data_IF_321149680306
#
_entry.id   IF_321149680306
#
_cell.length_a   1.000
_cell.length_b   1.000
_cell.length_c   1.000
_cell.angle_alpha   90.00
_cell.angle_beta   90.00
_cell.angle_gamma   90.00
#
_symmetry.space_group_name_H-M   'P 1'
#
loop_
_entity.id
_entity.type
_entity.pdbx_description
1 polymer ?
#
# COMPACT_ATOMS: atom_id res chain seq x y z
N UNK A 1 -41.07 -0.25 -16.77
CA UNK A 1 -40.10 1.11 -16.88
C UNK A 1 -38.81 1.09 -17.41
N UNK A 2 -38.23 2.39 -18.41
CA UNK A 2 -37.59 2.36 -18.83
C UNK A 2 -36.50 3.25 -18.25
N UNK A 3 -35.66 2.65 -17.38
CA UNK A 3 -35.17 3.19 -16.79
C UNK A 3 -33.80 3.85 -17.25
N UNK A 4 -33.75 4.96 -17.54
CA UNK A 4 -32.74 5.99 -17.91
C UNK A 4 -30.97 5.91 -17.36
N UNK A 5 -30.71 4.80 -18.43
CA UNK A 5 -29.24 5.07 -18.24
C UNK A 5 -28.89 6.30 -18.79
N UNK A 6 -27.86 6.84 -17.29
CA UNK A 6 -27.75 8.39 -17.33
C UNK A 6 -26.50 8.07 -17.60
N UNK A 7 -26.10 9.20 -18.73
CA UNK A 7 -25.03 9.42 -19.50
C UNK A 7 -23.44 9.66 -18.32
N UNK A 8 -23.07 8.75 -17.83
CA UNK A 8 -22.26 8.61 -16.92
C UNK A 8 -20.67 9.44 -17.77
N UNK A 9 -20.14 10.67 -17.61
CA UNK A 9 -19.53 11.38 -18.37
C UNK A 9 -18.21 10.47 -17.78
N UNK A 10 -17.41 9.70 -19.54
CA UNK A 10 -16.82 9.06 -19.25
C UNK A 10 -15.79 9.88 -18.58
N UNK A 11 -15.28 9.89 -17.48
CA UNK A 11 -13.80 10.83 -17.24
C UNK A 11 -12.60 10.00 -17.84
N UNK A 12 -11.68 10.79 -18.41
CA UNK A 12 -10.88 9.82 -19.04
C UNK A 12 -9.84 10.84 -19.04
N UNK A 13 -8.29 10.90 -19.04
CA UNK A 13 -6.93 11.35 -19.29
C UNK A 13 -6.00 10.77 -20.31
N UNK A 14 -5.12 11.79 -20.77
CA UNK A 14 -4.24 11.37 -21.99
C UNK A 14 -3.25 10.59 -21.66
N UNK A 15 -3.39 8.87 -22.67
CA UNK A 15 -2.19 8.36 -22.54
C UNK A 15 -0.87 8.40 -23.09
N UNK A 16 -0.56 8.49 -23.28
CA UNK A 16 1.18 8.56 -24.89
C UNK A 16 1.89 7.01 -24.60
N UNK A 17 2.10 7.00 -25.42
CA UNK A 17 3.38 5.77 -25.33
C UNK A 17 5.01 6.36 -25.30
N UNK A 18 5.32 7.69 -25.21
CA UNK A 18 6.07 8.54 -24.71
C UNK A 18 6.83 8.85 -23.00
N UNK A 19 5.42 8.25 -22.49
CA UNK A 19 5.52 8.84 -21.21
C UNK A 19 5.91 7.65 -20.34
N UNK A 20 7.01 7.96 -19.53
CA UNK A 20 7.59 6.25 -19.02
C UNK A 20 7.18 6.28 -17.50
N UNK A 21 6.28 7.53 -16.66
CA UNK A 21 5.95 7.00 -15.82
C UNK A 21 4.84 8.49 -15.77
N UNK A 22 3.74 8.17 -14.65
CA UNK A 22 2.30 9.36 -14.72
C UNK A 22 2.68 9.31 -12.69
N UNK A 23 2.30 10.14 -12.78
CA UNK A 23 2.34 11.35 -11.27
C UNK A 23 0.89 10.97 -11.05
N UNK A 24 0.25 10.47 -10.30
CA UNK A 24 -1.28 11.08 -9.54
C UNK A 24 -1.66 11.65 -8.72
N UNK A 25 -2.37 12.71 -8.35
CA UNK A 25 -2.65 13.70 -7.79
C UNK A 25 -4.34 13.51 -7.62
N UNK A 26 -5.00 14.12 -6.43
CA UNK A 26 -6.65 14.13 -6.15
C UNK A 26 -6.91 14.81 -7.46
N UNK A 27 -6.61 15.75 -7.82
CA UNK A 27 -7.43 16.60 -9.11
C UNK A 27 -6.59 16.44 -10.47
N UNK A 28 -5.56 15.76 -10.85
CA UNK A 28 -4.69 15.94 -12.16
C UNK A 28 -4.51 14.01 -12.02
N UNK A 29 -3.66 14.23 -13.26
CA UNK A 29 -2.60 13.23 -13.73
C UNK A 29 -1.62 13.85 -14.83
N UNK A 30 -0.64 13.69 -14.22
CA UNK A 30 0.76 14.12 -15.06
C UNK A 30 1.62 13.01 -15.20
N UNK A 31 1.55 12.87 -16.90
CA UNK A 31 2.61 11.95 -17.33
C UNK A 31 4.25 12.68 -18.30
N UNK A 32 5.04 11.82 -17.08
CA UNK A 32 6.53 12.44 -17.51
C UNK A 32 7.06 11.26 -18.37
N UNK A 33 8.44 11.83 -18.95
CA UNK A 33 9.49 11.63 -19.93
C UNK A 33 10.73 11.60 -18.68
N UNK A 34 11.91 10.59 -18.50
CA UNK A 34 13.11 11.08 -17.62
C UNK A 34 14.25 10.55 -19.29
N UNK A 35 14.94 11.46 -19.42
CA UNK A 35 16.09 11.48 -20.24
C UNK A 35 17.22 12.20 -20.12
N UNK A 36 17.99 11.62 -19.63
CA UNK A 36 19.56 12.29 -19.55
C UNK A 36 19.27 13.05 -18.11
N UNK A 37 19.19 12.68 -17.16
CA UNK A 37 18.82 12.75 -15.81
C UNK A 37 17.78 14.34 -16.10
N UNK A 38 16.95 14.43 -17.01
CA UNK A 38 15.59 15.47 -16.88
C UNK A 38 14.40 14.89 -16.96
N UNK A 39 13.30 15.15 -16.32
CA UNK A 39 12.01 15.07 -16.33
C UNK A 39 11.04 16.05 -17.51
N UNK A 40 10.83 16.03 -18.50
CA UNK A 40 9.77 16.19 -19.45
C UNK A 40 8.56 16.19 -18.78
N UNK A 41 7.55 16.83 -18.74
CA UNK A 41 6.21 16.43 -19.34
C UNK A 41 5.43 16.35 -20.44
N UNK A 42 5.26 15.15 -20.66
CA UNK A 42 4.37 14.86 -21.53
C UNK A 42 2.81 14.88 -21.87
N UNK A 43 1.85 14.64 -21.04
CA UNK A 43 1.19 15.20 -20.85
C UNK A 43 0.56 15.38 -19.47
N UNK A 44 -0.58 16.24 -19.54
CA UNK A 44 -0.81 16.84 -18.05
C UNK A 44 -2.50 16.67 -18.30
N UNK A 45 -3.48 15.91 -17.62
CA UNK A 45 -4.67 16.19 -17.23
C UNK A 45 -5.46 16.64 -16.33
N UNK A 46 -6.00 17.57 -15.82
CA UNK A 46 -6.74 17.75 -14.63
C UNK A 46 -8.42 17.38 -15.04
N UNK A 47 -8.25 16.27 -14.10
CA UNK A 47 -9.67 15.62 -14.08
C UNK A 47 -9.93 15.24 -12.16
N UNK A 48 -10.77 14.99 -11.75
CA UNK A 48 -10.87 15.09 -9.96
C UNK A 48 -11.05 13.82 -10.59
N UNK A 49 -10.09 13.05 -9.81
CA UNK A 49 -9.68 11.55 -9.19
C UNK A 49 -10.43 11.51 -7.93
N UNK A 50 -10.37 11.85 -6.81
CA UNK A 50 -10.46 11.86 -5.50
C UNK A 50 -10.99 13.05 -5.36
N UNK A 51 -12.81 12.19 -4.55
CA UNK A 51 -13.82 13.54 -4.35
C UNK A 51 -14.04 13.73 -3.16
N UNK A 52 -13.50 13.63 -2.09
CA UNK A 52 -13.26 13.75 -0.57
C UNK A 52 -12.32 15.09 -0.43
N UNK A 53 -12.43 15.96 0.01
CA UNK A 53 -11.55 17.06 0.88
C UNK A 53 -10.70 16.79 1.78
N UNK A 54 -10.65 15.38 2.23
CA UNK A 54 -9.90 15.25 3.14
C UNK A 54 -8.53 14.72 2.87
N UNK A 55 -7.49 14.43 3.32
CA UNK A 55 -6.49 13.82 3.21
C UNK A 55 -6.68 12.43 2.90
N UNK A 56 -6.59 11.68 1.42
CA UNK A 56 -7.14 10.60 1.18
C UNK A 56 -5.89 9.38 1.46
N UNK A 57 -6.66 8.88 2.83
CA UNK A 57 -5.14 7.36 3.02
C UNK A 57 -5.92 6.29 1.81
N UNK A 58 -5.25 6.70 0.77
CA UNK A 58 -5.45 5.54 -0.16
C UNK A 58 -4.79 4.31 -0.20
N UNK A 59 -5.65 3.37 0.09
CA UNK A 59 -5.26 2.00 -0.34
C UNK A 59 -5.52 1.77 -1.41
N UNK A 60 -4.25 1.77 -2.70
CA UNK A 60 -4.01 1.70 -3.78
C UNK A 60 -3.51 0.29 -4.29
N UNK A 61 -3.67 -0.48 -5.35
CA UNK A 61 -3.60 -1.70 -5.82
C UNK A 61 -3.09 -1.87 -7.59
N UNK A 62 -1.76 -2.52 -7.35
CA UNK A 62 -1.85 -2.86 -9.03
C UNK A 62 -2.99 -3.89 -9.48
N UNK A 63 -3.56 -3.57 -10.98
CA UNK A 63 -3.74 -4.77 -11.23
C UNK A 63 -3.72 -5.32 -12.48
N UNK A 64 -2.50 -6.48 -13.22
CA UNK A 64 -2.44 -7.17 -14.36
C UNK A 64 -1.66 -5.75 -15.07
N UNK A 65 -0.82 -4.90 -14.17
CA UNK A 65 0.06 -3.88 -14.59
C UNK A 65 -0.30 -2.79 -15.28
N UNK A 66 -1.80 -2.84 -15.91
CA UNK A 66 -2.67 -1.98 -16.27
C UNK A 66 -3.69 -1.14 -15.55
N UNK A 67 -4.09 -1.46 -14.25
CA UNK A 67 -5.34 -1.08 -13.75
C UNK A 67 -4.81 -0.71 -12.29
N UNK A 68 -4.85 0.67 -11.95
CA UNK A 68 -4.94 0.95 -10.79
C UNK A 68 -6.51 1.28 -10.30
N UNK A 69 -6.52 -0.02 -8.54
CA UNK A 69 -7.73 0.20 -7.90
C UNK A 69 -7.39 1.00 -6.47
N UNK A 70 -8.35 1.48 -6.02
CA UNK A 70 -8.02 2.15 -5.01
C UNK A 70 -9.45 2.71 -4.30
N UNK A 71 -9.13 2.30 -3.09
CA UNK A 71 -10.61 2.62 -2.15
C UNK A 71 -10.16 4.42 -1.92
N UNK A 72 -11.17 5.33 -2.21
CA UNK A 72 -11.48 6.51 -1.42
C UNK A 72 -12.26 6.22 0.16
N UNK A 73 -11.20 6.70 0.66
CA UNK A 73 -11.62 6.47 2.41
C UNK A 73 -12.17 7.91 2.59
N UNK A 74 -13.46 7.41 3.08
CA UNK A 74 -13.91 8.45 3.99
C UNK A 74 -14.26 8.06 5.74
N UNK A 75 -14.71 9.40 6.56
CA UNK A 75 -14.60 9.65 7.53
C UNK A 75 -15.66 8.17 8.31
N UNK A 76 -15.02 7.31 9.14
CA UNK A 76 -16.69 6.61 9.82
C UNK A 76 -17.91 7.44 10.45
N UNK A 77 -18.77 6.88 9.32
CA UNK A 77 -20.22 7.97 9.65
C UNK A 77 -21.10 8.10 8.61
N UNK A 78 -20.08 8.20 7.49
CA UNK A 78 -20.35 8.95 5.96
C UNK A 78 -20.93 7.46 5.18
N UNK A 79 -21.84 7.69 4.73
CA UNK A 79 -22.42 6.46 4.36
C UNK A 79 -22.60 5.30 2.90
N UNK A 80 -21.40 6.23 2.29
CA UNK A 80 -20.72 5.06 1.18
C UNK A 80 -19.50 6.01 0.52
N UNK A 81 -18.52 4.94 0.56
CA UNK A 81 -17.20 4.88 0.08
C UNK A 81 -17.15 4.70 -1.66
N UNK A 82 -16.09 5.37 -2.24
CA UNK A 82 -15.90 4.91 -3.80
C UNK A 82 -14.56 4.33 -3.71
N UNK A 83 -14.95 3.14 -4.64
CA UNK A 83 -13.94 2.65 -5.26
C UNK A 83 -13.63 2.95 -6.65
N UNK A 84 -12.37 3.43 -6.99
CA UNK A 84 -11.82 4.02 -8.26
C UNK A 84 -11.42 2.85 -8.83
N UNK A 85 -11.05 2.90 -10.63
CA UNK A 85 -10.44 2.12 -11.15
C UNK A 85 -9.64 2.92 -12.04
N UNK A 86 -8.26 2.61 -12.55
CA UNK A 86 -8.06 3.74 -13.35
C UNK A 86 -7.17 3.11 -14.53
N UNK A 87 -7.56 2.81 -15.93
CA UNK A 87 -7.06 1.67 -16.85
C UNK A 87 -5.82 2.54 -17.47
N UNK A 88 -4.89 2.27 -17.96
CA UNK A 88 -3.41 3.34 -18.29
C UNK A 88 -3.70 2.83 -19.54
N UNK A 89 -3.90 1.67 -20.27
CA UNK A 89 -4.36 1.51 -21.67
C UNK A 89 -4.80 2.36 -22.16
N UNK A 90 -6.03 2.65 -21.84
CA UNK A 90 -6.95 3.16 -22.12
C UNK A 90 -7.29 4.68 -21.79
N UNK A 91 -6.76 5.21 -20.80
CA UNK A 91 -7.05 6.49 -20.01
C UNK A 91 -8.41 6.67 -19.18
N UNK A 92 -9.23 5.39 -19.36
CA UNK A 92 -10.78 5.20 -18.42
C UNK A 92 -10.32 5.62 -17.08
N UNK A 93 -11.20 6.18 -16.19
CA UNK A 93 -11.49 6.29 -14.96
C UNK A 93 -12.75 5.77 -14.84
N UNK A 94 -12.88 4.29 -14.18
CA UNK A 94 -13.94 4.08 -13.16
C UNK A 94 -14.50 4.21 -12.07
N UNK A 95 -15.74 4.93 -11.58
CA UNK A 95 -15.97 5.29 -10.42
C UNK A 95 -17.46 3.96 -9.67
N UNK A 96 -17.21 3.33 -8.61
CA UNK A 96 -18.42 2.34 -8.21
C UNK A 96 -18.39 2.96 -6.93
N UNK A 97 -19.68 3.56 -6.67
CA UNK A 97 -20.03 3.76 -5.40
C UNK A 97 -20.60 2.16 -4.31
N UNK A 98 -20.00 2.19 -3.71
CA UNK A 98 -20.39 0.76 -3.25
C UNK A 98 -21.04 1.03 -1.53
N UNK A 99 -21.92 -0.30 -1.14
CA UNK A 99 -22.79 -0.02 0.07
C UNK A 99 -22.07 -0.37 1.19
N UNK A 100 -20.91 -0.64 0.87
CA UNK A 100 -20.08 -0.83 2.30
C UNK A 100 -19.11 0.45 2.67
N UNK A 101 -19.17 0.27 3.89
CA UNK A 101 -18.61 1.41 4.12
C UNK A 101 -16.88 1.05 5.18
N UNK A 102 -16.07 2.20 5.52
CA UNK A 102 -14.62 2.10 6.05
C UNK A 102 -14.06 0.69 5.92
N UNK A 103 -12.99 0.72 4.30
CA UNK A 103 -12.26 -0.23 4.22
C UNK A 103 -11.40 0.07 4.73
N UNK A 104 -10.12 -0.26 5.57
CA UNK A 104 -9.07 -0.45 6.34
C UNK A 104 -7.84 -1.05 5.40
N UNK A 105 -7.95 -1.77 4.39
CA UNK A 105 -6.95 -1.98 3.82
C UNK A 105 -7.79 -2.45 2.20
N UNK A 106 -6.64 -2.39 1.20
CA UNK A 106 -6.84 -3.38 0.16
C UNK A 106 -5.59 -4.08 -0.12
N UNK A 107 -5.59 -4.59 -1.55
CA UNK A 107 -4.74 -5.66 -2.26
C UNK A 107 -5.16 -5.60 -3.15
N UNK A 108 -4.34 -6.55 -4.32
CA UNK A 108 -4.99 -6.85 -5.74
C UNK A 108 -4.11 -8.18 -6.19
N UNK A 109 -5.12 -9.53 -6.78
CA UNK A 109 -4.39 -10.62 -7.31
C UNK A 109 -4.35 -10.15 -8.92
N UNK A 110 -4.11 -11.08 -9.47
CA UNK A 110 -3.72 -11.06 -11.23
C UNK A 110 -5.34 -10.83 -11.66
N UNK A 111 -6.09 -10.58 -10.84
CA UNK A 111 -7.61 -10.27 -11.51
C UNK A 111 -8.70 -10.25 -11.00
N UNK A 112 -8.35 -9.91 -9.51
CA UNK A 112 -9.07 -9.53 -8.41
C UNK A 112 -8.79 -7.88 -7.56
N UNK A 113 -9.03 -7.16 -6.93
CA UNK A 113 -9.20 -6.20 -6.14
C UNK A 113 -9.64 -6.53 -4.96
N UNK A 114 -9.35 -6.71 -4.03
CA UNK A 114 -9.78 -7.12 -2.29
C UNK A 114 -9.42 -6.14 -1.29
N UNK A 115 -10.94 -5.62 -0.77
CA UNK A 115 -10.24 -4.53 0.00
C UNK A 115 -11.44 -5.08 1.39
N UNK A 116 -10.99 -4.86 2.96
CA UNK A 116 -11.36 -5.19 4.08
C UNK A 116 -11.84 -3.94 4.74
N UNK A 117 -12.63 -4.31 5.58
CA UNK A 117 -13.51 -3.47 6.36
C UNK A 117 -12.82 -3.73 7.78
N UNK A 118 -13.40 -2.92 8.99
CA UNK A 118 -13.07 -3.25 9.97
C UNK A 118 -13.96 -2.94 11.01
N UNK A 119 -14.62 -3.58 12.42
CA UNK A 119 -16.00 -3.18 12.83
C UNK A 119 -16.32 -4.62 13.52
N UNK A 120 -17.81 -4.27 13.63
CA UNK A 120 -18.90 -5.36 14.43
C UNK A 120 -19.01 -6.60 13.13
N UNK A 121 -18.53 -6.16 12.32
CA UNK A 121 -18.36 -7.24 10.98
C UNK A 121 -17.59 -7.17 10.02
N UNK A 122 -16.53 -7.78 10.29
CA UNK A 122 -15.01 -7.52 9.65
C UNK A 122 -15.31 -8.46 8.02
N UNK A 123 -15.24 -7.86 7.09
CA UNK A 123 -15.56 -8.96 5.75
C UNK A 123 -14.49 -8.15 4.77
N UNK A 124 -14.12 -9.58 3.85
CA UNK A 124 -13.77 -8.83 2.33
C UNK A 124 -14.22 -8.77 1.24
N UNK A 125 -14.55 -7.68 0.92
CA UNK A 125 -15.13 -7.79 -0.59
C UNK A 125 -14.18 -8.04 -1.34
N UNK A 126 -14.55 -8.58 -2.57
CA UNK A 126 -13.83 -8.80 -3.94
C UNK A 126 -14.71 -8.12 -5.05
N UNK A 127 -13.33 -7.68 -6.29
CA UNK A 127 -14.13 -6.97 -7.12
C UNK A 127 -13.56 -7.25 -8.52
N UNK A 128 -13.88 -7.16 -9.53
CA UNK A 128 -13.02 -7.34 -11.20
C UNK A 128 -12.33 -5.81 -11.14
N UNK A 129 -11.77 -6.09 -12.22
CA UNK A 129 -10.86 -4.63 -12.29
C UNK A 129 -12.13 -3.67 -13.08
N UNK A 130 -13.04 -4.02 -13.50
CA UNK A 130 -14.00 -3.00 -13.97
C UNK A 130 -15.33 -2.28 -12.68
N UNK A 131 -14.75 -3.01 -11.67
CA UNK A 131 -15.72 -2.96 -9.86
C UNK A 131 -16.43 -3.47 -9.81
N UNK A 132 -16.85 -4.77 -10.46
CA UNK A 132 -18.28 -5.54 -10.48
C UNK A 132 -17.77 -6.47 -8.80
N UNK A 133 -18.66 -6.19 -7.86
CA UNK A 133 -18.35 -7.32 -6.73
C UNK A 133 -18.56 -8.86 -7.19
N UNK A 134 -17.94 -9.36 -6.98
CA UNK A 134 -17.98 -10.94 -7.61
C UNK A 134 -17.86 -12.26 -6.01
N UNK A 135 -17.56 -10.90 -4.79
CA UNK A 135 -17.55 -12.33 -3.65
C UNK A 135 -18.06 -11.15 -2.66
N UNK A 136 -18.04 -11.56 -1.30
CA UNK A 136 -18.05 -10.80 0.07
C UNK A 136 -18.25 -11.79 0.88
N UNK A 137 -16.81 -12.06 1.38
CA UNK A 137 -16.40 -13.04 2.20
C UNK A 137 -16.53 -12.54 3.95
N UNK A 138 -17.48 -12.48 5.11
CA UNK A 138 -17.90 -12.49 6.09
C UNK A 138 -16.78 -13.17 7.30
N UNK A 139 -16.44 -12.24 7.94
CA UNK A 139 -14.82 -13.03 9.02
C UNK A 139 -15.74 -13.39 9.91
N UNK A 140 -15.40 -14.84 10.46
CA UNK A 140 -15.76 -14.96 12.06
C UNK A 140 -15.60 -14.07 13.01
N UNK A 141 -14.34 -13.56 12.89
CA UNK A 141 -14.11 -12.42 14.20
C UNK A 141 -13.21 -11.00 13.42
N UNK A 142 -13.58 -10.04 14.23
CA UNK A 142 -13.08 -8.55 13.92
C UNK A 142 -11.90 -8.08 13.84
N UNK A 143 -11.27 -8.34 12.64
CA UNK A 143 -9.70 -7.58 12.35
C UNK A 143 -9.55 -6.25 11.57
N UNK A 144 -8.38 -5.86 12.32
CA UNK A 144 -7.44 -4.86 11.05
C UNK A 144 -6.67 -5.61 10.23
N UNK A 145 -6.47 -5.53 8.92
CA UNK A 145 -5.83 -6.31 7.95
C UNK A 145 -4.66 -5.23 7.56
N UNK A 146 -3.37 -5.68 7.79
CA UNK A 146 -2.33 -4.97 6.60
C UNK A 146 -2.76 -5.17 5.05
N UNK A 147 -1.79 -4.57 4.29
CA UNK A 147 -2.63 -4.60 2.30
C UNK A 147 -2.91 -6.08 2.26
N UNK A 148 -3.32 -6.98 1.24
CA UNK A 148 -3.52 -7.38 0.62
C UNK A 148 -2.15 -7.83 -0.66
N UNK A 149 -1.54 -8.91 -0.45
CA UNK A 149 -0.69 -9.14 -1.53
C UNK A 149 -0.60 -10.48 -2.66
N UNK A 150 -0.08 -10.50 -3.05
CA UNK A 150 -0.07 -12.23 -4.35
C UNK A 150 1.09 -12.85 -3.88
N UNK A 151 0.75 -14.32 -4.17
CA UNK A 151 2.02 -15.24 -4.25
C UNK A 151 1.35 -15.99 -5.10
N UNK A 152 2.17 -16.57 -6.48
CA UNK A 152 1.43 -17.45 -6.91
C UNK A 152 -0.20 -17.51 -7.24
N UNK A 153 -0.34 -17.96 -6.49
CA UNK A 153 -2.01 -18.38 -7.27
C UNK A 153 -3.23 -18.13 -5.56
N UNK A 154 -2.12 -17.57 -4.94
CA UNK A 154 -3.16 -17.03 -3.40
C UNK A 154 -2.98 -15.70 -3.07
N UNK A 155 -3.17 -14.95 -2.41
CA UNK A 155 -3.76 -13.67 -1.59
C UNK A 155 -3.19 -13.88 -0.48
N UNK A 156 -2.11 -13.17 0.25
CA UNK A 156 -1.95 -12.82 1.68
C UNK A 156 -2.26 -11.58 2.24
N UNK A 157 -2.32 -11.69 3.49
CA UNK A 157 -2.52 -10.41 4.31
C UNK A 157 -2.18 -11.23 6.05
N UNK A 158 -1.66 -9.66 6.38
CA UNK A 158 -1.77 -10.21 8.65
C UNK A 158 -2.85 -9.38 8.86
N UNK A 159 -3.56 -10.29 9.89
CA UNK A 159 -5.02 -9.47 10.17
C UNK A 159 -4.44 -9.94 11.87
N UNK A 160 -5.02 -8.42 12.63
CA UNK A 160 -5.06 -8.12 14.01
C UNK A 160 -5.95 -8.00 14.74
N UNK A 161 -6.68 -9.08 15.13
CA UNK A 161 -7.91 -9.26 15.97
C UNK A 161 -8.16 -8.26 16.96
N UNK A 162 -9.44 -7.54 16.48
CA UNK A 162 -9.31 -6.48 17.49
C UNK A 162 -10.15 -6.73 18.59
N UNK A 163 -10.44 -7.80 18.72
CA UNK A 163 -11.10 -8.91 20.35
C UNK A 163 -10.11 -9.02 20.76
N UNK A 164 -9.97 -8.89 22.76
CA UNK A 164 -7.96 -9.11 22.97
C UNK A 164 -8.79 -10.90 23.48
N UNK A 165 -7.65 -11.93 22.72
CA UNK A 165 -7.85 -12.89 23.61
C UNK A 165 -7.28 -12.56 25.05
N UNK A 166 -8.57 -13.22 26.02
CA UNK A 166 -7.97 -13.20 27.45
C UNK A 166 -6.71 -14.40 27.21
N UNK A 167 -5.97 -14.39 28.02
CA UNK A 167 -4.52 -15.32 28.08
C UNK A 167 -4.85 -15.53 29.96
N UNK A 168 -4.03 -16.83 30.22
CA UNK A 168 -3.85 -17.11 31.58
C UNK A 168 -3.27 -15.96 32.12
N UNK A 169 -3.86 -15.67 33.10
CA UNK A 169 -3.92 -14.66 34.72
C UNK A 169 -4.31 -13.37 34.18
N UNK A 170 -5.43 -13.14 33.38
CA UNK A 170 -6.13 -12.40 33.15
C UNK A 170 -5.58 -11.15 32.41
N UNK A 171 -4.32 -11.60 31.13
CA UNK A 171 -3.76 -10.65 30.51
C UNK A 171 -4.68 -10.76 29.10
N UNK A 172 -5.16 -9.50 29.01
CA UNK A 172 -5.67 -9.28 27.49
C UNK A 172 -4.58 -9.19 26.23
N UNK A 173 -4.40 -9.97 24.90
CA UNK A 173 -3.58 -9.53 23.81
C UNK A 173 -4.57 -10.00 22.38
N UNK A 174 -3.99 -9.24 21.53
CA UNK A 174 -4.00 -9.35 20.22
C UNK A 174 -3.35 -10.38 19.17
N UNK A 175 -4.47 -10.96 18.51
CA UNK A 175 -3.72 -11.68 17.97
C UNK A 175 -3.03 -11.34 16.96
N UNK A 176 -1.94 -11.66 15.86
CA UNK A 176 -1.79 -11.17 14.46
C UNK A 176 -1.50 -12.78 14.06
N UNK A 177 -2.13 -12.64 12.85
CA UNK A 177 -2.19 -14.27 11.79
C UNK A 177 -2.42 -13.90 10.61
N UNK A 178 -1.49 -14.53 9.88
CA UNK A 178 -0.93 -14.75 8.40
C UNK A 178 -2.09 -15.53 7.87
N UNK A 179 -3.26 -14.74 6.87
CA UNK A 179 -4.11 -15.77 6.03
C UNK A 179 -3.97 -15.72 4.56
N UNK A 180 -4.20 -16.88 4.13
CA UNK A 180 -4.44 -16.94 2.62
C UNK A 180 -5.77 -16.69 1.98
N UNK A 181 -5.90 -16.36 0.89
CA UNK A 181 -7.22 -15.91 0.38
C UNK A 181 -6.81 -16.83 -1.32
N UNK A 182 -7.86 -18.30 -1.40
CA UNK A 182 -7.65 -18.69 -2.79
C UNK A 182 -8.42 -19.10 -3.21
N UNK A 183 -8.31 -18.49 -4.33
CA UNK A 183 -9.95 -19.10 -5.56
C UNK A 183 -9.60 -20.39 -6.65
N UNK A 184 -10.78 -21.35 -6.32
CA UNK A 184 -11.11 -22.24 -6.70
C UNK A 184 -12.38 -21.79 -8.33
N UNK A 185 -12.55 -22.13 -9.37
CA UNK A 185 -13.66 -21.91 -10.40
C UNK A 185 -14.19 -21.28 -9.49
N UNK A 186 -13.92 -19.76 -9.46
CA UNK A 186 -14.79 -18.60 -9.15
C UNK A 186 -14.91 -19.03 -7.66
N UNK A 187 -14.86 -19.53 -6.95
CA UNK A 187 -15.28 -19.33 -5.21
C UNK A 187 -14.12 -19.14 -4.64
N UNK A 188 -14.35 -18.39 -3.52
CA UNK A 188 -12.94 -17.50 -2.51
C UNK A 188 -12.98 -18.36 -1.75
N UNK A 189 -12.11 -18.96 -0.99
CA UNK A 189 -12.07 -19.23 0.67
C UNK A 189 -10.98 -18.71 1.30
N UNK A 190 -11.01 -18.54 2.79
CA UNK A 190 -9.96 -18.03 3.60
C UNK A 190 -8.91 -19.76 4.57
N UNK A 191 -7.93 -19.06 4.54
CA UNK A 191 -6.85 -20.01 5.44
C UNK A 191 -6.60 -19.32 6.46
N UNK A 192 -6.15 -19.81 7.69
CA UNK A 192 -5.52 -19.40 8.55
C UNK A 192 -4.14 -19.91 8.56
N UNK A 193 -2.81 -19.28 8.13
CA UNK A 193 -1.48 -20.40 8.06
C UNK A 193 -1.08 -20.27 9.36
N UNK A 194 -0.71 -19.25 9.58
CA UNK A 194 -0.25 -19.14 11.11
C UNK A 194 -0.31 -17.96 12.08
N UNK A 195 -0.66 -18.28 13.55
CA UNK A 195 -0.79 -17.02 14.47
C UNK A 195 1.53 -16.34 14.55
N UNK A 196 1.38 -15.36 13.93
CA UNK A 196 2.57 -14.41 14.61
C UNK A 196 2.82 -14.55 16.03
N UNK A 197 4.07 -14.30 16.43
CA UNK A 197 4.15 -13.78 17.64
C UNK A 197 3.80 -15.14 18.66
N UNK A 198 3.66 -15.74 18.57
CA UNK A 198 3.09 -17.05 19.48
C UNK A 198 3.85 -17.10 20.55
N UNK A 199 4.80 -16.40 20.87
CA UNK A 199 4.89 -16.73 22.05
C UNK A 199 4.64 -16.13 23.23
N UNK A 200 3.54 -15.31 22.90
CA UNK A 200 3.09 -15.06 24.02
C UNK A 200 3.71 -13.68 25.12
N UNK A 201 4.54 -13.35 24.44
CA UNK A 201 5.52 -11.88 24.90
C UNK A 201 4.73 -10.87 24.07
N UNK A 202 5.12 -10.83 22.97
CA UNK A 202 4.61 -9.45 21.94
C UNK A 202 3.52 -9.77 21.41
N UNK A 203 3.11 -8.81 20.93
CA UNK A 203 1.81 -8.24 19.99
C UNK A 203 2.50 -7.54 18.78
N UNK A 204 3.01 -7.47 17.76
CA UNK A 204 3.09 -6.64 16.42
C UNK A 204 2.10 -5.77 16.23
N UNK A 205 2.80 -4.98 15.30
CA UNK A 205 1.96 -3.72 14.86
C UNK A 205 2.57 -3.56 13.35
N UNK A 206 1.90 -4.30 12.54
CA UNK A 206 2.34 -4.79 11.04
C UNK A 206 1.22 -3.70 10.28
N UNK A 207 2.08 -3.05 9.46
CA UNK A 207 1.49 -1.73 8.54
C UNK A 207 1.75 -2.19 6.91
N UNK A 208 2.20 -2.96 6.89
CA UNK A 208 2.59 -3.42 5.21
C UNK A 208 2.92 -4.55 4.70
N UNK A 209 3.02 -5.33 3.72
CA UNK A 209 3.37 -6.44 3.45
C UNK A 209 3.77 -6.12 1.98
N UNK A 210 4.59 -7.27 1.45
CA UNK A 210 5.02 -7.57 0.14
C UNK A 210 5.14 -8.88 -0.29
N UNK A 211 5.44 -9.65 -1.06
CA UNK A 211 5.74 -11.14 -1.54
C UNK A 211 7.15 -10.66 -2.45
N UNK A 212 8.29 -11.32 -2.31
CA UNK A 212 9.34 -11.25 -3.02
C UNK A 212 9.78 -13.29 -2.87
N UNK A 213 10.11 -13.43 -4.23
CA UNK A 213 10.18 -14.91 -4.34
C UNK A 213 9.48 -15.86 -3.70
N UNK A 214 9.56 -16.44 -2.96
CA UNK A 214 9.19 -17.65 -1.94
C UNK A 214 8.81 -16.65 -0.70
N UNK A 215 9.12 -15.51 -0.26
CA UNK A 215 9.04 -14.99 0.64
C UNK A 215 7.85 -13.96 1.11
N UNK A 216 7.12 -14.06 2.17
CA UNK A 216 6.61 -12.61 2.62
C UNK A 216 7.13 -12.39 3.53
N UNK A 217 7.44 -10.33 3.03
CA UNK A 217 7.86 -9.74 4.02
C UNK A 217 6.74 -8.53 4.82
N UNK A 218 6.76 -8.25 5.90
CA UNK A 218 5.75 -7.73 6.66
C UNK A 218 6.67 -6.75 7.22
N UNK A 219 6.11 -5.35 7.36
CA UNK A 219 7.05 -4.29 8.00
C UNK A 219 6.07 -3.81 9.83
N UNK A 220 7.06 -3.42 10.28
CA UNK A 220 6.16 -3.95 11.64
C UNK A 220 7.02 -2.42 12.48
N UNK A 221 5.87 -1.42 12.95
CA UNK A 221 6.40 -0.02 13.88
C UNK A 221 6.77 -0.59 15.18
N UNK A 222 6.99 -1.71 15.64
CA UNK A 222 7.26 -2.12 16.78
C UNK A 222 5.95 -3.29 18.07
N UNK A 223 6.42 -3.52 18.78
CA UNK A 223 4.94 -4.55 19.60
C UNK A 223 5.15 -3.54 21.14
N UNK A 224 3.40 -4.55 20.77
CA UNK A 224 3.20 -4.40 22.90
C UNK A 224 3.85 -5.62 23.42
N UNK A 225 4.65 -5.11 24.87
CA UNK A 225 5.22 -6.08 25.98
C UNK A 225 3.77 -6.64 26.22
N UNK A 226 3.42 -8.08 26.52
CA UNK A 226 2.34 -8.91 26.90
C UNK A 226 2.25 -8.24 28.47
N UNK A 227 3.21 -8.81 28.79
CA UNK A 227 3.81 -8.52 30.61
C UNK A 227 3.69 -7.18 30.91
N UNK A 228 4.31 -6.08 30.23
CA UNK A 228 4.32 -5.14 31.41
C UNK A 228 2.90 -3.59 30.34
N UNK A 229 2.63 -4.38 29.13
CA UNK A 229 1.42 -3.51 28.46
C UNK A 229 2.14 -2.34 27.91
N UNK A 230 3.57 -2.20 27.90
CA UNK A 230 4.31 -1.32 27.53
C UNK A 230 4.32 -1.41 25.74
N UNK A 231 4.12 -0.26 25.02
CA UNK A 231 4.54 -0.18 23.94
C UNK A 231 5.86 0.24 23.53
N UNK A 232 7.14 -0.78 22.74
CA UNK A 232 7.98 -0.36 22.18
C UNK A 232 8.12 -0.12 20.75
N UNK A 233 8.55 1.24 20.41
CA UNK A 233 8.51 1.33 19.02
C UNK A 233 9.90 1.06 18.61
N UNK A 234 10.12 0.32 17.46
CA UNK A 234 11.22 -0.31 16.74
C UNK A 234 11.28 -0.79 15.44
N UNK A 235 11.56 -0.65 14.81
CA UNK A 235 11.96 -0.77 13.19
C UNK A 235 12.18 -2.55 13.26
N UNK A 236 10.87 -3.22 12.97
CA UNK A 236 11.13 -4.67 12.57
C UNK A 236 10.80 -4.89 10.95
N UNK A 237 11.23 -6.07 10.60
CA UNK A 237 10.77 -7.06 9.04
C UNK A 237 10.82 -8.19 9.80
N UNK A 238 9.86 -8.47 9.67
CA UNK A 238 9.04 -10.03 9.93
C UNK A 238 9.06 -10.88 8.16
N UNK A 239 9.38 -11.87 7.71
CA UNK A 239 9.41 -12.95 6.72
C UNK A 239 9.31 -13.77 7.29
N UNK A 240 8.31 -14.60 6.30
CA UNK A 240 7.54 -15.81 6.75
C UNK A 240 8.15 -16.31 5.18
N UNK A 241 8.53 -17.77 4.94
CA UNK A 241 8.64 -18.70 3.82
C UNK A 241 7.33 -19.50 3.53
N UNK A 242 6.83 -19.02 2.64
CA UNK A 242 5.37 -19.67 1.87
C UNK A 242 5.77 -20.92 1.73
N UNK A 243 6.98 -21.57 1.52
CA UNK A 243 7.29 -23.15 1.23
C UNK A 243 7.63 -23.39 2.46
N UNK A 244 8.18 -23.35 3.14
CA UNK A 244 9.06 -23.88 4.19
C UNK A 244 8.13 -23.32 5.90
N UNK A 245 7.06 -22.79 5.46
CA UNK A 245 6.63 -22.32 6.52
C UNK A 245 7.28 -22.05 7.96
N UNK A 246 8.69 -21.71 7.55
CA UNK A 246 9.10 -20.87 8.77
C UNK A 246 9.09 -19.31 8.69
N UNK A 247 9.61 -19.08 9.88
CA UNK A 247 9.56 -17.23 9.99
C UNK A 247 10.77 -17.07 11.19
N UNK A 248 11.08 -15.52 10.35
CA UNK A 248 12.09 -14.82 11.29
C UNK A 248 11.72 -13.55 11.53
N UNK A 249 12.49 -12.58 12.06
CA UNK A 249 12.32 -10.90 12.56
C UNK A 249 13.82 -10.75 12.63
N UNK A 250 13.60 -9.29 11.51
CA UNK A 250 15.23 -8.76 11.14
C UNK A 250 14.71 -7.28 12.22
N UNK A 251 15.78 -6.67 12.80
CA UNK A 251 16.07 -5.19 13.41
C UNK A 251 16.40 -4.03 12.13
N UNK A 252 15.29 -3.41 11.72
CA UNK A 252 16.15 -2.04 11.18
C UNK A 252 16.51 -0.83 12.09
N UNK A 253 17.52 -0.04 11.99
CA UNK A 253 18.37 0.80 12.35
C UNK A 253 16.71 1.84 12.92
N UNK A 254 16.02 2.37 11.63
CA UNK A 254 15.18 3.50 12.20
C UNK A 254 13.72 2.95 12.66
N UNK A 255 12.71 3.33 13.13
CA UNK A 255 11.99 3.46 14.18
C UNK A 255 10.46 3.79 12.91
N UNK A 256 9.41 3.22 13.35
CA UNK A 256 8.31 3.76 12.56
C UNK A 256 8.27 3.16 10.98
N UNK A 257 8.70 2.01 10.44
CA UNK A 257 8.69 1.36 9.25
C UNK A 257 6.96 1.64 9.12
N UNK A 258 6.22 2.29 7.43
CA UNK A 258 5.16 2.26 7.12
C UNK A 258 4.59 1.82 6.26
N UNK A 259 5.37 1.95 5.01
CA UNK A 259 5.47 1.07 3.93
C UNK A 259 6.65 0.31 3.52
N UNK A 260 6.36 -1.04 2.52
CA UNK A 260 7.42 -1.71 1.99
C UNK A 260 7.20 -1.42 0.53
N UNK A 261 8.38 -1.71 -0.35
CA UNK A 261 8.40 -1.57 -1.85
C UNK A 261 8.84 -2.57 -1.86
N UNK A 262 8.69 -3.03 -3.72
CA UNK A 262 9.83 -3.90 -4.32
C UNK A 262 10.70 -3.07 -5.27
N UNK A 263 11.47 -2.70 -5.12
CA UNK A 263 12.43 -1.78 -5.94
C UNK A 263 13.64 -3.02 -6.68
N UNK A 264 13.19 -3.83 -7.07
CA UNK A 264 14.17 -4.61 -7.80
C UNK A 264 15.25 -5.36 -7.12
N UNK A 265 15.94 -5.75 -8.30
CA UNK A 265 17.00 -7.30 -7.68
C UNK A 265 16.92 -7.98 -6.16
N UNK A 266 17.54 -7.52 -5.29
CA UNK A 266 17.71 -8.04 -4.08
C UNK A 266 17.21 -7.39 -2.99
N UNK A 267 16.61 -6.06 -3.19
CA UNK A 267 16.02 -4.87 -2.25
C UNK A 267 14.73 -4.64 -2.08
N UNK A 268 14.71 -4.11 -1.16
CA UNK A 268 13.28 -3.75 -0.49
C UNK A 268 14.02 -2.10 -0.26
N UNK A 269 12.75 -1.13 -0.64
CA UNK A 269 12.70 -0.02 -0.23
C UNK A 269 11.88 -0.01 1.68
N UNK A 270 11.74 1.02 2.11
CA UNK A 270 11.17 0.84 3.47
C UNK A 270 10.56 2.11 3.88
N UNK A 271 9.70 3.01 4.00
CA UNK A 271 9.37 4.30 4.11
C UNK A 271 9.49 4.35 5.78
N UNK A 272 9.85 5.61 6.09
CA UNK A 272 8.79 5.99 8.00
C UNK A 272 8.21 6.99 7.84
N UNK A 273 7.44 7.30 8.88
CA UNK A 273 6.85 7.75 9.57
C UNK A 273 7.22 8.96 10.30
N UNK A 274 7.85 10.37 8.90
CA UNK A 274 8.63 11.25 9.32
C UNK A 274 8.56 12.27 10.38
N UNK A 275 7.05 11.98 10.68
CA UNK A 275 6.81 13.48 11.72
C UNK A 275 7.13 12.42 13.28
N UNK A 276 7.42 11.33 13.13
CA UNK A 276 7.82 10.56 14.51
C UNK A 276 9.18 10.46 14.33
N UNK A 277 9.56 10.32 13.56
CA UNK A 277 11.55 10.17 13.74
C UNK A 277 11.82 11.08 13.18
N UNK A 278 11.41 12.49 13.30
CA UNK A 278 12.18 14.02 12.80
C UNK A 278 12.83 13.86 11.84
N UNK A 279 12.71 12.76 10.72
CA UNK A 279 13.60 13.12 9.47
C UNK A 279 12.87 12.78 8.17
N UNK A 280 12.92 12.87 7.13
CA UNK A 280 12.79 12.48 5.64
C UNK A 280 13.48 11.31 5.58
N UNK A 281 13.03 10.11 5.13
CA UNK A 281 13.77 9.04 4.59
C UNK A 281 13.65 7.90 4.26
N UNK A 282 14.04 6.37 3.71
CA UNK A 282 13.79 5.54 3.56
C UNK A 282 14.76 4.22 4.00
N UNK A 283 14.27 3.35 4.04
CA UNK A 283 15.25 2.01 4.70
C UNK A 283 15.50 1.32 2.99
N UNK A 284 16.99 0.98 2.67
CA UNK A 284 17.08 0.52 1.25
C UNK A 284 17.73 -1.10 2.43
N UNK A 285 16.45 -2.18 2.10
CA UNK A 285 16.62 -3.42 2.76
C UNK A 285 17.09 -4.67 1.80
N UNK A 286 18.75 -5.10 1.88
CA UNK A 286 18.86 -6.44 1.14
C UNK A 286 18.42 -7.49 1.57
N UNK A 287 17.58 -8.45 0.79
CA UNK A 287 17.04 -9.45 1.28
C UNK A 287 17.80 -10.52 1.55
N UNK A 288 18.78 -11.23 0.54
CA UNK A 288 19.63 -11.69 0.74
C UNK A 288 20.22 -11.68 1.73
N UNK A 289 21.28 -10.40 1.94
CA UNK A 289 22.53 -10.51 3.02
C UNK A 289 21.78 -9.82 4.34
N UNK A 290 20.28 -9.57 4.51
CA UNK A 290 19.58 -8.81 6.00
C UNK A 290 20.51 -7.94 6.31
N UNK A 291 21.00 -7.27 5.34
CA UNK A 291 21.49 -6.11 5.60
C UNK A 291 20.13 -4.80 5.54
N UNK A 292 20.80 -3.68 6.29
CA UNK A 292 19.41 -2.15 6.02
C UNK A 292 20.33 -1.33 6.17
N UNK A 293 20.12 0.36 5.53
CA UNK A 293 20.64 1.27 5.67
C UNK A 293 19.76 2.31 5.24
N UNK A 294 19.67 3.13 6.65
CA UNK A 294 18.94 4.45 6.50
C UNK A 294 19.27 5.42 5.58
N UNK A 295 18.68 5.72 4.48
CA UNK A 295 18.88 6.92 3.66
C UNK A 295 18.27 8.17 4.26
N UNK A 296 18.64 9.27 4.26
CA UNK A 296 18.10 10.27 4.54
C UNK A 296 18.14 11.36 3.90
N UNK A 297 17.18 12.07 3.41
CA UNK A 297 16.69 13.21 2.13
C UNK A 297 16.37 14.00 3.09
N UNK A 298 16.31 14.60 4.16
CA UNK A 298 16.24 15.60 4.89
C UNK A 298 16.29 16.75 4.61
N UNK A 299 17.56 16.91 4.30
CA UNK A 299 18.33 18.17 3.58
C UNK A 299 17.58 18.82 2.25
N UNK A 300 16.76 17.79 1.35
CA UNK A 300 16.12 18.23 0.32
C UNK A 300 14.56 18.04 0.62
N UNK A 301 14.18 18.29 1.76
CA UNK A 301 12.70 18.22 2.08
C UNK A 301 12.41 20.20 1.89
N UNK A 302 11.24 20.25 1.46
CA UNK A 302 10.50 21.53 1.18
C UNK A 302 9.84 21.89 1.45
N UNK A 303 9.53 21.10 3.03
CA UNK A 303 8.46 21.69 3.95
C UNK A 303 8.60 20.77 4.86
N UNK A 304 8.65 21.44 6.35
CA UNK A 304 8.11 20.56 7.86
C UNK A 304 7.20 18.99 7.57
N UNK A 305 7.73 18.42 8.04
CA UNK A 305 7.29 17.13 8.18
C UNK A 305 6.41 16.56 6.91
N UNK A 306 7.50 17.05 5.68
CA UNK A 306 7.38 16.13 4.45
C UNK A 306 6.98 14.57 5.00
N UNK A 307 6.50 13.88 3.92
CA UNK A 307 6.49 12.52 3.81
C UNK A 307 6.60 11.58 2.31
N UNK A 308 7.17 10.83 2.44
CA UNK A 308 7.20 10.10 1.44
C UNK A 308 5.99 8.97 1.55
N UNK A 309 5.24 8.87 -0.07
CA UNK A 309 3.85 9.08 -0.71
C UNK A 309 4.21 7.23 -1.00
N UNK A 310 5.03 7.24 -2.00
CA UNK A 310 5.30 6.56 -3.10
C UNK A 310 6.65 5.95 -2.99
N UNK A 311 7.21 5.04 -3.35
CA UNK A 311 8.47 4.61 -4.10
C UNK A 311 8.34 3.40 -5.48
N UNK A 312 9.06 4.04 -6.01
CA UNK A 312 8.69 3.57 -7.23
C UNK A 312 10.18 2.65 -7.97
N UNK A 313 10.86 1.83 -8.83
CA UNK A 313 12.01 1.64 -9.83
C UNK A 313 12.07 2.25 -11.02
N UNK A 314 12.14 3.30 -11.49
CA UNK A 314 12.74 3.99 -12.48
C UNK A 314 13.36 3.29 -13.74
N UNK A 315 13.91 2.91 -13.12
CA UNK A 315 15.41 1.99 -14.37
C UNK A 315 16.12 1.32 -13.09
N UNK A 316 17.17 0.54 -13.71
CA UNK A 316 18.34 -0.24 -13.27
C UNK A 316 19.17 0.53 -11.88
N UNK A 317 19.05 1.76 -12.11
CA UNK A 317 20.07 2.78 -11.10
C UNK A 317 19.41 3.69 -10.29
N UNK A 318 17.80 3.82 -10.94
CA UNK A 318 17.26 5.04 -10.44
C UNK A 318 16.06 4.72 -9.55
N UNK A 319 15.33 5.64 -8.12
CA UNK A 319 14.20 5.38 -8.05
C UNK A 319 14.11 6.82 -8.31
N UNK A 320 12.46 6.44 -8.46
CA UNK A 320 11.44 7.97 -7.98
C UNK A 320 11.04 7.59 -6.95
N UNK A 321 10.76 8.50 -6.07
CA UNK A 321 10.06 8.97 -4.50
C UNK A 321 9.44 10.06 -4.56
N UNK A 322 8.43 9.95 -4.31
CA UNK A 322 7.20 10.62 -4.45
C UNK A 322 7.43 10.80 -2.88
N UNK A 323 6.87 12.26 -2.79
CA UNK A 323 6.69 13.10 -1.29
C UNK A 323 5.64 13.60 -1.21
N UNK A 324 4.99 14.35 -0.63
CA UNK A 324 3.55 15.11 -0.40
C UNK A 324 3.75 16.26 -1.64
N UNK A 325 4.78 16.47 -1.48
CA UNK A 325 5.22 17.96 -2.81
C UNK A 325 5.71 18.20 -3.09
N UNK A 326 6.82 17.31 -3.79
CA UNK A 326 8.13 16.90 -4.74
C UNK A 326 8.10 15.20 -5.15
N UNK A 327 8.65 15.44 -6.37
CA UNK A 327 9.39 14.39 -6.89
C UNK A 327 10.79 13.92 -7.13
N UNK A 328 11.37 13.10 -6.45
CA UNK A 328 12.80 12.92 -6.45
C UNK A 328 13.08 11.97 -7.34
N UNK A 329 14.36 12.10 -8.07
CA UNK A 329 15.14 10.77 -8.13
C UNK A 329 16.03 10.56 -7.61
N UNK A 330 16.19 9.38 -6.96
CA UNK A 330 17.68 9.07 -6.37
C UNK A 330 18.24 8.11 -7.05
N UNK A 331 19.40 8.45 -7.41
CA UNK A 331 20.71 7.20 -8.24
C UNK A 331 21.06 5.96 -6.45
N UNK A 332 20.78 5.38 -7.02
CA UNK A 332 21.55 3.81 -5.71
C UNK A 332 22.69 3.62 -5.91
N UNK A 333 23.05 4.07 -7.02
CA UNK A 333 24.74 3.32 -7.30
C UNK A 333 25.66 4.79 -6.42
N UNK A 334 24.73 6.49 -6.97
CA UNK A 334 26.02 6.88 -6.55
C UNK A 334 25.97 7.19 -5.01
N UNK A 335 24.48 6.69 -4.70
CA UNK A 335 23.88 7.21 -3.39
C UNK A 335 23.39 8.50 -3.16
N UNK A 336 23.16 9.48 -4.04
CA UNK A 336 22.97 10.53 -4.36
C UNK A 336 21.40 10.98 -4.95
N UNK A 337 20.94 12.02 -4.44
CA UNK A 337 19.90 12.56 -5.27
C UNK A 337 20.33 13.54 -6.42
N UNK A 338 19.93 13.25 -8.01
CA UNK A 338 20.12 13.64 -9.14
C UNK A 338 19.19 14.59 -9.33
N UNK A 339 18.19 14.53 -9.05
CA UNK A 339 16.46 15.49 -9.46
C UNK A 339 15.96 15.83 -8.79
N UNK A 340 15.33 17.10 -8.23
CA UNK A 340 14.18 17.44 -7.39
C UNK A 340 12.97 18.17 -8.35
N UNK A 341 11.87 18.20 -8.18
CA UNK A 341 10.66 18.49 -9.38
C UNK A 341 9.51 18.71 -8.40
N UNK A 342 9.38 19.76 -7.85
CA UNK A 342 8.48 20.70 -6.63
C UNK A 342 6.84 19.84 -7.88
N UNK A 343 5.31 18.74 -7.22
CA UNK A 343 4.62 19.06 -7.38
C UNK A 343 4.35 20.00 -8.20
N UNK A 344 3.06 19.69 -9.42
CA UNK A 344 2.28 21.01 -9.88
C UNK A 344 1.17 21.10 -8.87
N UNK A 345 0.53 22.37 -8.51
CA UNK A 345 -0.29 22.62 -7.79
C UNK A 345 -1.84 22.35 -8.39
N UNK A 346 -1.98 21.97 -9.52
CA UNK A 346 -3.02 20.89 -10.41
C UNK A 346 -3.15 19.76 -10.36
N UNK A 347 -2.16 18.88 -9.56
CA UNK A 347 -2.58 17.67 -9.04
C UNK A 347 -3.33 17.56 -7.63
N UNK A 348 -3.20 18.75 -6.80
CA UNK A 348 -4.17 18.25 -5.29
C UNK A 348 -3.17 17.69 -4.84
N UNK A 349 -3.57 16.68 -4.00
CA UNK A 349 -2.66 16.12 -3.19
C UNK A 349 -2.54 14.73 -3.44
N UNK A 350 -1.08 14.90 -3.94
CA UNK A 350 -0.22 13.33 -4.62
C UNK A 350 -0.68 12.06 -4.13
N UNK A 351 -0.65 10.55 -4.72
CA UNK A 351 -0.42 9.62 -4.27
C UNK A 351 -0.48 8.37 -4.66
N UNK A 352 0.28 8.78 -5.52
CA UNK A 352 0.96 7.37 -6.32
C UNK A 352 2.02 7.66 -7.36
N UNK A 353 2.60 6.95 -7.80
CA UNK A 353 3.44 6.93 -9.23
C UNK A 353 2.93 5.08 -9.77
N UNK A 354 2.65 5.78 -11.08
CA UNK A 354 2.50 4.40 -12.28
C UNK A 354 3.41 4.69 -12.69
N UNK A 355 3.99 3.69 -12.91
CA UNK A 355 5.50 3.12 -14.59
C UNK A 355 4.86 2.62 -15.64
N UNK A 356 4.91 3.18 -16.43
CA UNK A 356 4.49 2.40 -18.08
C UNK A 356 5.35 1.55 -18.19
#
# INVERSE_FOLDING_TARGET
MIGTVGCQKTNRFETSDEVDFYVLGSDGIIGYQFNDEKLNEITKTDIKIINTNINPVVHRSELLNQYLVFTEEDFPGRDKQSLVSIDFNTGLIHRYQTDHCAYTSSGASHNYYFASTTGENSFISIYTPELEEVEYLKLEKDMLFSDFITSSDKVYTIGTEVEATEVENGKNYFKNILISISENDGDFSIDTIKEIGANKEKQYFFNDVITKGNYLYAVSAGWRNLDSLEKIYAGAIYRYDLVNATSEFYTIEEIFPSDIYDIGDDFLAISHESITIDKLGFTIFNYETLQSEFVDISPYAISENERIVDIKRLDLNHLLLLTENQLIVYDILKGTITLQLKCDDTLGTVFHIWIN
#
